data_IF_572324079454
#
_entry.id   IF_572324079454
#
_cell.length_a   1.000
_cell.length_b   1.000
_cell.length_c   1.000
_cell.angle_alpha   90.00
_cell.angle_beta   90.00
_cell.angle_gamma   90.00
#
_symmetry.space_group_name_H-M   'P 1'
#
loop_
_entity.id
_entity.type
_entity.pdbx_description
1 polymer ?
#
# COMPACT_ATOMS: atom_id res chain seq x y z
N UNK A 1 -13.79 -29.23 -2.54
CA UNK A 1 -14.45 -28.02 -1.80
C UNK A 1 -15.36 -28.08 -1.12
N UNK A 2 -15.04 -28.40 0.36
CA UNK A 2 -15.79 -28.63 1.68
C UNK A 2 -17.10 -27.60 1.76
N UNK A 3 -17.05 -26.70 0.65
CA UNK A 3 -18.07 -25.94 1.20
C UNK A 3 -18.73 -25.78 -0.44
N UNK A 4 -20.10 -26.40 -0.87
CA UNK A 4 -20.59 -26.38 -2.49
C UNK A 4 -21.07 -25.61 -2.77
N UNK A 5 -19.79 -24.35 -2.88
CA UNK A 5 -20.49 -22.92 -3.41
C UNK A 5 -20.27 -22.56 -5.12
N UNK A 6 -21.09 -21.71 -5.24
CA UNK A 6 -21.16 -21.40 -6.75
C UNK A 6 -19.45 -20.20 -7.27
N UNK A 7 -19.37 -20.37 -8.68
CA UNK A 7 -18.57 -19.36 -9.03
C UNK A 7 -18.73 -17.59 -8.18
N UNK A 8 -20.21 -17.43 -8.69
CA UNK A 8 -20.89 -16.19 -8.25
C UNK A 8 -20.67 -15.76 -6.93
N UNK A 9 -20.62 -17.32 -5.87
CA UNK A 9 -20.64 -16.93 -4.67
C UNK A 9 -19.12 -16.43 -3.80
N UNK A 10 -18.19 -17.01 -5.04
CA UNK A 10 -17.01 -16.99 -4.83
C UNK A 10 -15.98 -15.15 -4.94
N UNK A 11 -17.05 -14.79 -6.33
CA UNK A 11 -16.65 -13.57 -6.41
C UNK A 11 -17.13 -12.25 -5.81
N UNK A 12 -18.28 -12.78 -5.16
CA UNK A 12 -19.15 -11.83 -4.18
C UNK A 12 -18.39 -11.39 -3.21
N UNK A 13 -17.21 -12.92 -2.45
CA UNK A 13 -16.37 -12.88 -1.25
C UNK A 13 -15.51 -11.76 -1.74
N UNK A 14 -15.02 -11.53 -2.70
CA UNK A 14 -13.88 -11.13 -3.36
C UNK A 14 -14.19 -9.71 -3.17
N UNK A 15 -15.36 -9.11 -3.98
CA UNK A 15 -15.89 -7.86 -4.28
C UNK A 15 -16.34 -7.55 -3.15
N UNK A 16 -16.90 -7.59 -1.91
CA UNK A 16 -17.04 -7.40 -0.60
C UNK A 16 -15.81 -7.08 0.11
N UNK A 17 -14.33 -7.72 -0.18
CA UNK A 17 -13.45 -7.67 0.97
C UNK A 17 -13.17 -6.53 -0.46
N UNK A 18 -13.30 -5.89 -1.66
CA UNK A 18 -12.33 -5.31 -2.32
C UNK A 18 -13.39 -3.76 -2.21
N UNK A 19 -14.51 -3.35 -1.58
CA UNK A 19 -15.21 -2.36 -0.93
C UNK A 19 -14.42 -1.78 0.23
N UNK A 20 -14.93 -3.13 1.08
CA UNK A 20 -14.96 -2.65 2.38
C UNK A 20 -13.02 -2.11 2.16
N UNK A 21 -12.21 -2.45 1.49
CA UNK A 21 -10.44 -2.20 1.83
C UNK A 21 -10.69 -0.85 0.95
N UNK A 22 -11.05 -0.73 -0.12
CA UNK A 22 -11.61 0.97 -0.02
C UNK A 22 -11.57 2.51 0.27
N UNK A 23 -12.91 1.92 1.10
CA UNK A 23 -13.37 3.06 2.29
C UNK A 23 -12.67 3.19 3.02
N UNK A 24 -12.18 2.32 4.18
CA UNK A 24 -11.25 1.49 5.31
C UNK A 24 -10.34 3.04 5.18
N UNK A 25 -9.37 3.69 3.97
CA UNK A 25 -8.37 4.61 4.14
C UNK A 25 -8.75 5.79 4.37
N UNK A 26 -10.60 6.60 4.17
CA UNK A 26 -10.88 7.25 4.76
C UNK A 26 -10.88 7.48 5.93
N UNK A 27 -11.44 6.23 6.95
CA UNK A 27 -11.50 6.31 8.50
C UNK A 27 -9.81 6.31 9.01
N UNK A 28 -8.95 5.05 8.29
CA UNK A 28 -7.39 4.87 9.18
C UNK A 28 -6.78 6.14 9.06
N UNK A 29 -6.82 6.69 7.51
CA UNK A 29 -5.98 7.58 7.42
C UNK A 29 -6.08 8.61 8.46
N UNK A 30 -7.17 9.22 8.70
CA UNK A 30 -7.45 10.74 9.87
C UNK A 30 -7.07 10.31 11.30
N UNK A 31 -7.57 9.03 11.22
CA UNK A 31 -7.19 8.17 12.72
C UNK A 31 -5.95 7.73 13.16
N UNK A 32 -5.14 7.96 12.11
CA UNK A 32 -3.40 7.33 12.42
C UNK A 32 -2.83 9.13 12.41
N UNK A 33 -3.21 9.79 11.85
CA UNK A 33 -2.83 11.04 11.74
C UNK A 33 -2.65 11.63 13.38
N UNK A 34 -3.87 11.04 13.82
CA UNK A 34 -4.36 12.13 15.14
C UNK A 34 -4.17 10.84 16.59
N UNK A 35 -3.92 9.61 16.62
CA UNK A 35 -3.78 8.71 17.29
C UNK A 35 -2.26 8.34 17.25
N UNK A 36 -1.85 8.62 16.36
CA UNK A 36 0.30 7.93 15.66
C UNK A 36 -0.24 6.95 14.94
N UNK A 37 0.45 6.68 14.34
CA UNK A 37 0.88 5.45 13.28
C UNK A 37 1.06 4.40 13.63
N UNK A 38 2.35 4.11 15.03
CA UNK A 38 2.24 2.82 15.75
C UNK A 38 0.54 2.33 16.36
N UNK A 39 -0.25 3.02 16.90
CA UNK A 39 -1.32 2.29 18.02
C UNK A 39 -2.49 1.71 16.50
N UNK A 40 -2.51 2.47 15.57
CA UNK A 40 -3.55 2.19 14.75
C UNK A 40 -2.79 1.06 14.02
N UNK A 41 -1.73 1.16 13.29
CA UNK A 41 -0.86 -0.03 12.47
C UNK A 41 -0.82 -1.46 13.72
N UNK A 42 -0.70 -1.70 14.73
CA UNK A 42 -1.21 -2.46 15.66
C UNK A 42 -2.41 -3.08 15.75
N UNK A 43 -3.32 -1.89 15.93
CA UNK A 43 -4.88 -2.48 16.01
C UNK A 43 -5.37 -2.80 14.89
N UNK A 44 -4.92 -2.56 13.26
CA UNK A 44 -5.23 -2.92 12.11
C UNK A 44 -4.83 -4.53 11.96
N UNK A 45 -3.45 -4.67 12.14
CA UNK A 45 -3.19 -6.18 12.77
C UNK A 45 -3.64 -7.05 13.56
N UNK A 46 -4.02 -6.65 14.76
CA UNK A 46 -4.85 -7.53 15.53
C UNK A 46 -6.14 -7.91 15.31
N UNK A 47 -6.78 -6.60 14.74
CA UNK A 47 -8.23 -6.74 14.15
C UNK A 47 -8.06 -8.34 12.85
N UNK A 48 -6.70 -7.93 12.43
CA UNK A 48 -6.46 -8.70 10.95
C UNK A 48 -6.01 -10.08 11.41
N UNK A 49 -5.57 -10.11 12.56
CA UNK A 49 -5.30 -11.47 12.86
C UNK A 49 -6.38 -12.23 13.21
N UNK A 50 -6.76 -11.71 14.15
CA UNK A 50 -8.34 -12.27 14.77
C UNK A 50 -9.46 -12.79 14.23
N UNK A 51 -9.52 -11.93 13.02
CA UNK A 51 -10.72 -12.29 11.72
C UNK A 51 -10.24 -13.65 11.12
N UNK A 52 -8.40 -13.48 10.30
CA UNK A 52 -8.35 -14.53 10.22
C UNK A 52 -8.18 -16.18 11.19
N UNK A 53 -8.02 -15.98 12.14
CA UNK A 53 -8.84 -17.42 13.02
C UNK A 53 -9.95 -17.45 12.83
N UNK A 54 -11.01 -16.62 12.75
CA UNK A 54 -12.37 -16.51 12.42
C UNK A 54 -12.44 -17.66 11.03
N UNK A 55 -11.73 -16.67 9.91
CA UNK A 55 -11.64 -17.31 8.91
C UNK A 55 -11.33 -18.62 8.81
N UNK A 56 -10.21 -19.25 9.67
CA UNK A 56 -10.15 -20.42 9.65
C UNK A 56 -10.65 -21.42 10.22
N UNK A 57 -11.68 -20.72 11.30
CA UNK A 57 -12.51 -21.32 11.84
C UNK A 57 -13.58 -21.47 11.69
N UNK A 58 -14.40 -21.07 10.46
CA UNK A 58 -15.54 -20.77 10.47
C UNK A 58 -16.06 -22.31 9.12
N UNK A 59 -17.32 -22.51 9.24
CA UNK A 59 -17.93 -23.42 8.65
C UNK A 59 -19.52 -23.14 7.35
N UNK A 60 -19.66 -21.75 8.18
CA UNK A 60 -20.91 -21.10 7.68
C UNK A 60 -20.75 -20.07 6.54
N UNK A 61 -20.96 -20.04 4.94
CA UNK A 61 -20.67 -19.41 3.88
C UNK A 61 -21.24 -17.53 4.29
N UNK A 62 -21.95 -17.29 4.97
CA UNK A 62 -22.40 -15.66 5.61
C UNK A 62 -21.27 -15.38 6.39
N UNK A 63 -21.11 -16.35 7.45
CA UNK A 63 -20.13 -15.59 8.31
C UNK A 63 -18.32 -15.41 7.32
N UNK A 64 -18.01 -16.59 6.31
CA UNK A 64 -17.28 -16.11 5.47
C UNK A 64 -17.27 -14.65 5.12
N UNK A 65 -18.00 -14.38 4.65
CA UNK A 65 -18.90 -12.98 3.83
C UNK A 65 -18.49 -11.99 4.93
N UNK A 66 -18.66 -12.01 5.98
CA UNK A 66 -19.01 -10.69 6.73
C UNK A 66 -17.15 -11.03 7.73
N UNK A 67 -16.62 -11.93 7.89
CA UNK A 67 -15.17 -11.84 8.05
C UNK A 67 -14.68 -11.20 7.00
N UNK A 68 -14.85 -11.61 5.90
CA UNK A 68 -14.21 -10.69 4.69
C UNK A 68 -13.96 -9.71 4.73
N UNK A 69 -15.17 -8.78 4.97
CA UNK A 69 -15.43 -7.35 5.09
C UNK A 69 -14.46 -6.93 5.65
N UNK A 70 -14.49 -7.75 7.24
CA UNK A 70 -13.43 -7.12 8.31
C UNK A 70 -12.27 -7.70 8.14
N UNK A 71 -12.12 -8.78 7.17
CA UNK A 71 -10.57 -8.96 7.09
C UNK A 71 -9.96 -7.80 5.91
N UNK A 72 -10.67 -7.14 4.92
CA UNK A 72 -10.54 -5.67 4.45
C UNK A 72 -10.24 -4.74 5.48
N UNK A 73 -10.77 -4.59 6.65
CA UNK A 73 -10.74 -3.43 7.29
C UNK A 73 -9.69 -3.35 8.00
N UNK A 74 -9.19 -4.22 8.72
CA UNK A 74 -7.89 -4.76 8.88
C UNK A 74 -6.75 -4.70 8.20
N UNK A 75 -6.72 -5.44 6.98
CA UNK A 75 -5.91 -5.10 5.61
C UNK A 75 -5.32 -3.98 4.67
N UNK A 76 -6.46 -3.26 5.08
CA UNK A 76 -6.52 -1.85 4.37
C UNK A 76 -5.67 -1.12 5.23
N UNK A 77 -6.42 -0.96 6.58
CA UNK A 77 -5.97 0.17 7.81
C UNK A 77 -4.81 -0.17 7.68
N UNK A 78 -3.88 -1.27 7.95
CA UNK A 78 -2.87 -1.48 7.89
C UNK A 78 -1.77 -0.97 6.82
N UNK A 79 -1.88 -1.52 5.39
CA UNK A 79 -1.64 -1.11 4.51
C UNK A 79 -1.27 0.54 4.42
N UNK A 80 -2.27 1.25 4.64
CA UNK A 80 -2.26 2.86 4.52
C UNK A 80 -1.76 3.56 5.66
N UNK A 81 -1.15 3.00 7.00
CA UNK A 81 -0.49 3.30 7.87
C UNK A 81 0.62 2.81 7.61
N UNK A 82 1.08 2.09 7.09
CA UNK A 82 2.72 1.44 6.72
C UNK A 82 2.89 2.42 5.78
N UNK A 83 2.02 3.05 4.73
CA UNK A 83 2.49 3.61 3.36
C UNK A 83 2.99 5.07 4.31
N UNK A 84 2.03 5.73 5.28
CA UNK A 84 2.24 6.80 5.95
C UNK A 84 3.47 7.01 6.77
N UNK A 85 3.56 5.34 7.15
CA UNK A 85 4.71 5.62 8.41
C UNK A 85 6.32 6.04 7.30
N UNK A 86 6.17 5.27 6.47
CA UNK A 86 7.64 5.12 5.62
C UNK A 86 7.47 6.94 4.95
N UNK A 87 6.75 7.53 4.45
CA UNK A 87 6.65 8.98 3.97
C UNK A 87 6.71 9.52 5.31
N UNK A 88 6.73 9.45 6.51
CA UNK A 88 6.77 10.19 7.74
C UNK A 88 8.34 10.46 7.84
N UNK A 89 9.32 8.75 7.68
CA UNK A 89 10.40 8.74 7.80
C UNK A 89 11.71 8.86 7.09
N UNK A 90 11.19 9.16 5.68
CA UNK A 90 11.48 9.71 4.40
C UNK A 90 12.00 11.02 4.17
N UNK A 91 12.93 11.30 3.78
CA UNK A 91 13.33 12.83 3.16
C UNK A 91 12.85 13.21 1.68
N UNK A 92 12.10 14.37 2.06
CA UNK A 92 11.67 14.64 0.54
C UNK A 92 12.48 14.11 -1.10
N UNK A 93 13.33 14.43 -0.90
CA UNK A 93 14.60 14.03 -1.82
C UNK A 93 14.58 12.06 -2.30
N UNK A 94 14.44 11.66 -1.59
CA UNK A 94 14.67 10.30 -1.47
C UNK A 94 13.21 9.99 -1.45
N UNK A 95 11.87 10.54 -0.96
CA UNK A 95 10.72 9.95 -0.94
C UNK A 95 10.21 9.17 -2.34
N UNK A 96 10.80 9.15 -3.19
CA UNK A 96 10.80 8.46 -4.49
C UNK A 96 11.40 7.44 -4.44
N UNK A 97 12.49 7.08 -4.00
CA UNK A 97 12.85 5.40 -3.95
C UNK A 97 12.41 4.63 -3.05
N UNK A 98 11.89 5.55 -1.95
CA UNK A 98 11.68 4.39 -0.73
C UNK A 98 10.11 4.14 -1.25
N UNK A 99 9.49 4.97 -1.38
CA UNK A 99 7.72 5.25 -1.73
C UNK A 99 7.65 3.64 -2.72
N UNK A 100 8.81 3.40 -3.80
CA UNK A 100 8.86 2.86 -4.54
C UNK A 100 8.98 1.50 -4.03
N UNK A 101 9.86 1.05 -3.21
CA UNK A 101 10.18 0.16 -2.74
C UNK A 101 9.14 -0.53 -1.47
N UNK A 102 8.56 0.91 -1.12
CA UNK A 102 6.96 0.03 -0.56
C UNK A 102 5.56 -0.41 -1.47
N UNK A 103 5.67 0.41 -2.73
CA UNK A 103 4.80 -0.60 -3.48
C UNK A 103 5.62 -1.63 -4.03
N UNK A 104 6.95 -2.00 -4.18
CA UNK A 104 7.06 -3.71 -4.84
C UNK A 104 6.50 -4.02 -4.09
N UNK A 105 5.97 -4.39 -2.69
CA UNK A 105 5.42 -5.25 -1.51
C UNK A 105 3.89 -6.00 -2.56
N UNK A 106 2.99 -4.40 -2.76
CA UNK A 106 2.15 -4.81 -3.31
C UNK A 106 2.00 -5.08 -4.35
N UNK A 107 3.20 -4.51 -5.26
CA UNK A 107 2.84 -5.87 -6.91
C UNK A 107 3.76 -7.12 -6.51
N UNK A 108 4.44 -7.36 -6.04
CA UNK A 108 5.14 -8.91 -5.58
C UNK A 108 3.56 -9.84 -4.93
N UNK A 109 3.27 -8.97 -4.07
CA UNK A 109 2.07 -9.98 -3.24
C UNK A 109 1.44 -10.66 -3.89
N UNK A 110 0.69 -9.94 -5.17
CA UNK A 110 -0.48 -10.73 -5.39
C UNK A 110 0.17 -11.82 -6.52
N UNK A 111 1.34 -11.78 -6.82
CA UNK A 111 2.61 -12.46 -8.08
C UNK A 111 2.97 -13.87 -6.83
N UNK A 112 3.03 -13.67 -5.73
CA UNK A 112 3.59 -15.10 -4.59
C UNK A 112 2.57 -15.22 -3.97
N UNK A 113 1.04 -14.83 -4.35
CA UNK A 113 -0.19 -15.32 -3.22
C UNK A 113 -0.75 -16.52 -4.11
N UNK A 114 -0.35 -16.95 -5.43
CA UNK A 114 -1.03 -18.36 -6.00
C UNK A 114 -0.14 -19.58 -5.43
N UNK A 115 1.12 -19.05 -5.57
CA UNK A 115 2.21 -19.62 -5.54
C UNK A 115 1.93 -20.53 -4.04
N UNK A 116 1.60 -19.83 -3.33
CA UNK A 116 1.79 -19.88 -1.39
C UNK A 116 0.69 -20.62 -1.30
N UNK A 117 -0.48 -19.74 -1.94
CA UNK A 117 -1.76 -20.64 -1.71
C UNK A 117 -2.11 -21.83 -2.69
N UNK A 118 -1.46 -22.19 -3.53
CA UNK A 118 -1.46 -23.45 -4.14
C UNK A 118 -0.81 -24.67 -3.23
N UNK A 119 0.03 -24.49 -2.77
CA UNK A 119 0.70 -25.14 -2.15
C UNK A 119 0.47 -25.30 -0.39
N UNK A 120 -0.53 -24.51 -0.06
CA UNK A 120 -0.86 -24.76 0.96
C UNK A 120 -1.99 -25.06 1.25
N UNK A 121 -3.50 -25.45 -0.18
CA UNK A 121 -4.24 -25.43 -0.51
C UNK A 121 -3.92 -26.94 -0.74
N UNK A 122 -3.07 -27.48 -1.48
CA UNK A 122 -2.81 -28.93 -2.08
C UNK A 122 -2.32 -30.04 -1.41
N UNK A 123 -1.32 -29.51 0.29
CA UNK A 123 -0.87 -30.99 1.39
C UNK A 123 -1.86 -30.13 2.26
N UNK A 124 -2.26 -29.10 2.55
CA UNK A 124 -3.12 -28.79 4.03
C UNK A 124 -4.20 -28.15 4.05
N UNK A 125 -4.85 -28.38 2.64
CA UNK A 125 -6.58 -27.91 1.89
C UNK A 125 -6.42 -26.15 2.63
N UNK A 126 -7.50 -25.85 2.32
CA UNK A 126 -7.74 -23.92 1.73
C UNK A 126 -7.87 -23.48 3.41
N UNK A 127 -7.75 -24.13 4.29
CA UNK A 127 -7.98 -23.63 5.57
C UNK A 127 -6.87 -23.11 6.01
N UNK A 128 -5.53 -23.67 5.53
CA UNK A 128 -3.97 -23.41 5.86
C UNK A 128 -3.56 -22.15 5.49
N UNK A 129 -4.31 -21.29 4.52
CA UNK A 129 -4.28 -20.29 4.18
C UNK A 129 -4.39 -19.33 5.16
N UNK A 130 -5.65 -19.74 5.83
CA UNK A 130 -5.77 -18.22 7.00
C UNK A 130 -4.60 -18.65 8.39
N UNK A 131 -4.80 -19.81 8.20
CA UNK A 131 -3.60 -20.37 8.99
C UNK A 131 -1.98 -19.52 9.14
N UNK A 132 -1.47 -19.97 8.43
CA UNK A 132 -0.59 -18.87 7.14
C UNK A 132 -0.70 -17.55 7.71
N UNK A 133 -1.50 -17.04 7.34
CA UNK A 133 -1.84 -15.36 7.38
C UNK A 133 -1.79 -15.16 9.17
N UNK A 134 -2.59 -16.14 9.83
CA UNK A 134 -2.14 -15.63 11.09
C UNK A 134 -0.92 -15.64 11.86
N UNK A 135 -0.31 -16.25 11.64
CA UNK A 135 1.35 -16.73 11.91
C UNK A 135 2.08 -15.42 11.37
N UNK A 136 1.66 -15.42 9.74
CA UNK A 136 2.59 -13.96 9.53
C UNK A 136 2.04 -12.61 10.07
N UNK A 137 0.99 -12.15 10.51
CA UNK A 137 0.48 -11.14 11.05
C UNK A 137 0.94 -11.23 12.20
N UNK A 138 1.05 -12.32 13.37
CA UNK A 138 1.53 -12.22 14.65
C UNK A 138 2.91 -12.22 14.40
N UNK A 139 3.80 -12.38 13.71
CA UNK A 139 5.17 -12.63 13.66
C UNK A 139 5.34 -10.52 13.23
N UNK A 140 4.45 -10.37 12.42
CA UNK A 140 4.28 -8.55 12.25
C UNK A 140 4.18 -8.16 13.02
N UNK A 141 3.38 -8.05 13.93
CA UNK A 141 2.64 -7.77 15.43
C UNK A 141 4.18 -7.60 16.23
N UNK A 142 4.49 -8.63 16.38
CA UNK A 142 5.80 -9.04 17.48
C UNK A 142 6.98 -7.75 16.81
N UNK A 143 7.18 -7.99 15.55
CA UNK A 143 8.22 -6.87 14.92
C UNK A 143 7.79 -5.53 15.47
N UNK A 144 6.88 -5.13 15.25
CA UNK A 144 6.22 -3.83 15.18
C UNK A 144 6.11 -3.18 16.71
N UNK A 145 6.20 -4.64 17.86
CA UNK A 145 5.78 -4.01 18.94
C UNK A 145 7.37 -4.08 19.70
N UNK A 146 8.55 -4.58 18.53
CA UNK A 146 9.23 -4.22 19.43
C UNK A 146 10.19 -3.44 18.93
N UNK A 147 10.20 -3.41 17.61
CA UNK A 147 11.16 -2.17 16.93
C UNK A 147 10.43 -1.08 16.18
N UNK A 148 9.32 -1.08 16.15
CA UNK A 148 8.76 -0.11 15.21
C UNK A 148 8.60 1.64 16.71
N UNK A 149 9.15 2.60 16.48
CA UNK A 149 9.33 3.79 17.38
C UNK A 149 7.67 4.63 16.70
N UNK A 150 7.22 5.24 17.61
CA UNK A 150 5.78 6.27 16.80
C UNK A 150 6.74 7.28 16.15
N UNK A 151 6.08 7.44 14.98
CA UNK A 151 6.55 8.08 13.45
C UNK A 151 6.00 9.06 13.41
N UNK A 152 4.56 9.69 14.11
CA UNK A 152 3.95 10.70 13.98
C UNK A 152 4.06 11.54 14.32
N UNK A 153 4.62 12.62 13.71
CA UNK A 153 4.85 13.71 13.55
C UNK A 153 4.17 15.20 14.69
N UNK A 154 2.45 14.95 14.61
CA UNK A 154 1.48 15.19 15.19
C UNK A 154 1.49 14.70 16.73
N UNK A 155 2.29 13.74 17.13
CA UNK A 155 2.33 12.79 18.20
C UNK A 155 3.43 12.99 18.97
N UNK A 156 4.64 13.14 18.04
CA UNK A 156 6.36 12.94 18.92
C UNK A 156 6.87 14.32 17.99
N UNK A 157 6.12 15.31 17.86
CA UNK A 157 7.00 16.48 16.95
C UNK A 157 7.99 15.83 15.82
N UNK A 158 9.01 16.18 15.79
CA UNK A 158 10.79 15.63 15.54
C UNK A 158 11.49 14.82 16.43
N UNK A 159 10.52 13.57 17.29
CA UNK A 159 11.07 12.90 17.64
C UNK A 159 11.91 13.44 19.30
N UNK A 160 11.50 15.09 19.60
CA UNK A 160 11.94 15.55 20.94
C UNK A 160 11.11 15.12 22.10
N UNK A 161 9.82 14.69 21.71
CA UNK A 161 8.67 14.35 22.79
C UNK A 161 8.44 12.92 23.11
N UNK A 162 8.70 12.59 24.62
CA UNK A 162 8.72 10.60 24.19
C UNK A 162 7.34 10.79 24.07
N UNK A 163 6.52 9.45 23.27
CA UNK A 163 5.59 9.46 23.03
C UNK A 163 5.04 9.09 24.33
N UNK A 164 3.37 8.92 24.60
CA UNK A 164 2.61 8.89 25.26
C UNK A 164 2.86 7.12 26.00
N UNK A 165 2.64 6.97 27.02
CA UNK A 165 3.44 5.66 27.70
C UNK A 165 2.89 4.19 26.91
N UNK A 166 1.59 4.50 26.48
CA UNK A 166 0.93 3.33 26.01
C UNK A 166 1.74 2.99 24.58
N UNK A 167 2.14 3.61 24.15
CA UNK A 167 2.58 3.75 22.52
C UNK A 167 4.14 4.06 22.62
N UNK A 168 5.21 3.53 23.75
CA UNK A 168 6.30 2.70 23.66
C UNK A 168 7.44 1.71 23.12
N UNK A 169 8.21 1.66 22.32
CA UNK A 169 8.49 0.29 21.77
C UNK A 169 9.12 -0.49 22.99
N UNK A 170 8.88 -1.65 23.59
CA UNK A 170 9.05 -1.99 24.36
C UNK A 170 10.15 -2.43 24.70
N UNK A 171 11.61 -2.13 23.49
CA UNK A 171 12.95 -1.73 23.25
C UNK A 171 12.99 -0.68 24.36
N UNK A 172 12.37 0.76 24.16
CA UNK A 172 12.88 1.84 24.45
C UNK A 172 12.62 1.84 25.87
N UNK A 173 11.53 1.38 26.14
CA UNK A 173 11.33 0.75 27.96
C UNK A 173 12.35 0.25 28.66
N UNK A 174 12.69 -0.65 27.96
CA UNK A 174 14.26 -1.76 28.54
C UNK A 174 15.12 -1.06 28.28
N UNK A 175 15.53 0.01 27.48
CA UNK A 175 16.40 0.78 27.67
C UNK A 175 16.39 2.11 28.76
N UNK A 176 15.29 2.38 28.03
CA UNK A 176 14.85 4.07 29.77
C UNK A 176 15.18 3.70 31.07
N UNK A 177 14.98 1.68 31.56
CA UNK A 177 15.14 1.01 32.51
C UNK A 177 16.27 0.81 32.99
N UNK A 178 17.29 0.80 31.64
CA UNK A 178 18.68 0.44 31.58
C UNK A 178 19.35 2.01 31.92
N UNK A 179 18.86 3.02 31.02
CA UNK A 179 19.43 4.23 31.18
C UNK A 179 18.54 5.18 31.41
N UNK A 180 18.04 5.44 32.66
CA UNK A 180 17.00 6.42 32.71
C UNK A 180 17.58 8.46 32.04
N UNK A 181 16.82 8.94 30.95
CA UNK A 181 17.10 9.74 30.63
C UNK A 181 17.28 11.46 31.73
N UNK A 182 17.83 12.34 31.44
CA UNK A 182 18.25 13.64 32.51
C UNK A 182 16.87 13.82 32.42
N UNK A 183 15.99 14.50 33.93
CA UNK A 183 14.87 14.96 34.73
C UNK A 183 14.72 16.05 33.20
N UNK A 184 12.97 15.84 33.12
CA UNK A 184 12.39 16.69 32.55
C UNK A 184 13.18 18.41 32.69
N UNK A 185 13.06 19.06 31.44
CA UNK A 185 13.75 20.71 31.85
C UNK A 185 12.43 21.30 32.10
N UNK A 186 12.23 22.68 33.24
CA UNK A 186 10.70 23.42 33.42
C UNK A 186 9.92 23.53 32.20
N UNK A 187 10.76 23.61 30.98
CA UNK A 187 10.19 24.08 29.65
C UNK A 187 9.49 23.03 29.31
N UNK A 188 9.83 21.56 29.64
CA UNK A 188 9.03 20.47 28.91
C UNK A 188 7.81 20.49 30.15
N UNK A 189 7.88 20.80 31.27
CA UNK A 189 6.96 20.60 32.16
C UNK A 189 5.55 21.69 31.78
N UNK A 190 6.28 22.64 31.69
CA UNK A 190 5.23 23.80 30.90
C UNK A 190 4.36 23.39 29.83
N UNK A 191 5.24 23.25 28.93
CA UNK A 191 4.51 22.40 27.59
C UNK A 191 3.05 21.57 28.06
N UNK A 192 3.67 20.69 28.89
CA UNK A 192 2.40 19.28 29.54
C UNK A 192 1.03 20.06 30.16
N UNK A 193 1.67 21.22 31.17
CA UNK A 193 0.98 21.96 31.73
C UNK A 193 -0.45 22.98 31.38
N UNK A 194 -0.15 23.66 30.85
CA UNK A 194 -1.00 24.07 29.58
C UNK A 194 -2.62 23.82 29.43
N UNK A 195 -3.42 24.25 29.93
CA UNK A 195 -5.01 23.99 30.09
C UNK A 195 -5.57 23.82 28.87
N UNK A 196 -4.69 23.87 27.95
CA UNK A 196 -5.69 23.54 26.69
C UNK A 196 -5.51 22.05 26.48
N UNK A 197 -5.52 21.36 27.14
CA UNK A 197 -5.72 19.49 27.08
C UNK A 197 -6.63 18.94 27.61
N UNK A 198 -7.39 19.62 28.67
CA UNK A 198 -8.87 19.14 29.22
C UNK A 198 -10.41 19.19 28.37
N UNK A 199 -10.47 20.71 27.29
CA UNK A 199 -11.75 20.92 26.88
C UNK A 199 -11.36 20.06 25.24
N UNK A 200 -10.28 19.72 25.34
CA UNK A 200 -10.04 19.33 23.98
C UNK A 200 -10.80 17.94 23.78
N UNK A 201 -11.72 17.19 24.55
CA UNK A 201 -12.00 15.86 24.27
C UNK A 201 -13.25 15.47 23.85
N UNK A 202 -14.27 16.69 24.15
CA UNK A 202 -15.72 16.67 23.56
C UNK A 202 -15.53 16.76 22.32
N UNK A 203 -14.82 17.61 21.68
CA UNK A 203 -15.01 18.12 19.94
C UNK A 203 -14.24 17.33 19.55
N UNK A 204 -13.22 16.36 20.09
CA UNK A 204 -12.31 14.83 19.25
C UNK A 204 -13.16 14.24 18.48
N UNK A 205 -14.73 13.87 18.73
CA UNK A 205 -16.05 12.89 18.12
C UNK A 205 -16.45 13.82 16.88
N UNK A 206 -16.53 14.86 17.21
CA UNK A 206 -17.19 16.09 15.89
C UNK A 206 -16.25 16.25 15.11
N UNK A 207 -14.92 15.86 15.48
CA UNK A 207 -13.77 16.29 14.07
C UNK A 207 -13.64 14.67 13.34
N UNK A 208 -13.91 13.70 13.61
CA UNK A 208 -13.78 12.71 13.03
C UNK A 208 -14.21 12.57 12.05
N UNK A 209 -15.85 12.26 11.89
CA UNK A 209 -16.93 12.65 10.97
C UNK A 209 -16.45 13.85 10.35
N UNK A 210 -16.00 14.93 10.73
CA UNK A 210 -15.83 16.36 10.03
C UNK A 210 -14.25 16.06 9.11
N UNK A 211 -13.16 15.29 9.51
CA UNK A 211 -12.09 14.33 8.91
C UNK A 211 -12.21 13.70 7.81
N UNK A 212 -13.50 12.77 7.93
CA UNK A 212 -13.66 11.97 6.96
C UNK A 212 -14.95 12.54 5.88
N UNK A 213 -15.61 13.45 6.36
CA UNK A 213 -16.12 14.84 5.01
C UNK A 213 -14.71 15.49 4.51
N UNK A 214 -13.97 15.78 5.06
CA UNK A 214 -12.75 16.81 4.62
C UNK A 214 -11.81 16.18 3.85
N UNK A 215 -11.52 14.51 4.16
CA UNK A 215 -11.02 13.51 3.20
C UNK A 215 -11.78 13.05 2.10
N UNK A 216 -13.12 13.17 2.07
CA UNK A 216 -13.78 13.17 1.19
C UNK A 216 -14.25 14.25 0.13
N UNK A 217 -14.09 15.49 0.56
CA UNK A 217 -14.06 16.95 -0.45
C UNK A 217 -12.43 16.84 -1.13
N UNK A 218 -11.44 16.46 -0.59
CA UNK A 218 -9.97 16.32 -0.84
C UNK A 218 -10.45 15.25 -2.29
N UNK A 219 -10.83 14.08 -1.99
CA UNK A 219 -10.92 12.77 -3.20
C UNK A 219 -12.12 13.84 -4.43
N UNK A 220 -12.78 14.18 -3.59
CA UNK A 220 -13.89 14.74 -5.20
C UNK A 220 -13.67 15.75 -5.56
N UNK A 221 -12.51 16.59 -5.16
CA UNK A 221 -11.59 17.68 -6.13
C UNK A 221 -11.63 17.38 -7.55
N UNK A 222 -11.73 18.09 -8.55
CA UNK A 222 -11.78 18.01 -10.03
C UNK A 222 -10.16 17.19 -10.14
N UNK A 223 -8.98 18.05 -10.09
CA UNK A 223 -7.88 17.52 -10.26
C UNK A 223 -7.41 16.05 -9.96
N UNK A 224 -7.76 15.60 -8.53
CA UNK A 224 -7.52 14.73 -7.55
C UNK A 224 -8.47 13.37 -7.75
N UNK A 225 -9.51 13.70 -8.25
CA UNK A 225 -10.64 13.15 -8.59
C UNK A 225 -10.09 12.60 -9.59
N UNK A 226 -10.08 13.03 -11.02
CA UNK A 226 -9.56 12.64 -12.20
C UNK A 226 -8.65 11.66 -12.18
N UNK A 227 -7.33 12.14 -11.16
CA UNK A 227 -6.26 11.08 -11.02
C UNK A 227 -6.46 9.75 -10.26
N UNK A 228 -7.15 9.95 -9.74
CA UNK A 228 -7.62 8.93 -8.29
C UNK A 228 -8.24 8.00 -9.48
N UNK A 229 -9.11 8.40 -10.62
CA UNK A 229 -10.41 7.66 -11.26
C UNK A 229 -9.37 7.13 -12.29
N UNK A 230 -8.70 7.61 -12.96
CA UNK A 230 -7.55 6.86 -14.02
C UNK A 230 -6.80 5.83 -13.51
N UNK A 231 -6.30 5.90 -12.09
CA UNK A 231 -5.24 5.12 -11.45
C UNK A 231 -6.10 3.79 -10.54
N UNK A 232 -7.07 4.07 -10.89
CA UNK A 232 -8.42 3.12 -10.30
C UNK A 232 -8.66 2.00 -11.56
N UNK A 233 -9.13 2.69 -12.74
CA UNK A 233 -9.33 1.79 -13.78
C UNK A 233 -8.21 1.11 -14.22
N UNK A 234 -6.69 1.92 -13.79
CA UNK A 234 -5.86 1.12 -14.51
C UNK A 234 -5.75 0.00 -13.27
N UNK A 235 -5.28 0.15 -12.16
CA UNK A 235 -5.77 -0.90 -10.68
C UNK A 235 -6.26 -2.17 -11.28
N UNK A 236 -7.67 -1.98 -11.53
CA UNK A 236 -8.52 -2.75 -11.76
C UNK A 236 -8.56 -3.49 -12.98
N UNK A 237 -7.98 -3.52 -14.44
CA UNK A 237 -7.21 -3.99 -15.32
C UNK A 237 -6.26 -5.34 -14.94
N UNK A 238 -5.85 -4.04 -14.38
CA UNK A 238 -4.27 -5.46 -13.90
C UNK A 238 -4.65 -6.56 -12.98
N UNK A 239 -5.60 -5.90 -11.89
CA UNK A 239 -5.94 -6.99 -10.89
C UNK A 239 -7.01 -8.22 -11.75
N UNK A 240 -8.11 -7.99 -12.80
CA UNK A 240 -8.61 -8.42 -13.54
C UNK A 240 -7.72 -9.72 -13.94
N UNK A 241 -6.57 -9.06 -14.61
CA UNK A 241 -5.75 -9.89 -15.19
C UNK A 241 -4.85 -10.80 -14.23
N UNK A 242 -4.52 -10.30 -13.19
CA UNK A 242 -3.59 -11.00 -12.39
C UNK A 242 -4.64 -12.35 -11.39
N UNK A 243 -5.97 -11.83 -11.24
CA UNK A 243 -6.56 -13.07 -10.58
C UNK A 243 -7.17 -14.08 -11.54
N UNK A 244 -7.00 -13.75 -13.04
CA UNK A 244 -7.20 -15.13 -14.08
C UNK A 244 -6.42 -15.69 -14.82
N UNK A 245 -5.23 -15.37 -14.61
CA UNK A 245 -3.99 -16.00 -14.89
C UNK A 245 -4.30 -17.53 -14.60
N UNK A 246 -4.25 -17.99 -13.07
CA UNK A 246 -3.76 -18.94 -12.44
C UNK A 246 -5.48 -19.68 -13.69
N UNK A 247 -6.34 -19.79 -13.58
CA UNK A 247 -7.05 -20.34 -14.12
C UNK A 247 -6.95 -20.72 -15.29
N UNK A 248 -6.99 -19.46 -16.36
CA UNK A 248 -6.49 -19.66 -17.84
C UNK A 248 -4.82 -20.62 -17.94
N UNK A 249 -4.06 -20.46 -17.02
CA UNK A 249 -3.29 -21.79 -16.97
C UNK A 249 -3.45 -23.20 -16.91
N UNK A 250 -4.32 -23.39 -15.76
CA UNK A 250 -4.94 -24.59 -15.47
C UNK A 250 -5.71 -25.53 -16.58
N UNK A 251 -6.58 -24.44 -17.41
CA UNK A 251 -7.68 -24.79 -18.39
C UNK A 251 -7.05 -25.53 -19.27
N UNK A 252 -6.17 -24.24 -20.01
CA UNK A 252 -5.37 -24.16 -21.43
C UNK A 252 -3.99 -24.77 -21.35
N UNK A 253 -3.19 -24.64 -20.36
CA UNK A 253 -2.14 -25.66 -20.28
C UNK A 253 -1.84 -26.90 -19.47
N UNK A 254 -2.36 -27.03 -18.99
CA UNK A 254 -3.27 -28.40 -17.82
C UNK A 254 -1.89 -28.06 -16.88
N UNK A 255 -1.69 -26.87 -16.46
CA UNK A 255 -0.31 -26.75 -15.52
C UNK A 255 -0.76 -27.26 -14.20
N UNK A 256 0.17 -27.65 -13.24
CA UNK A 256 0.00 -28.07 -12.08
C UNK A 256 0.18 -26.32 -11.05
N UNK A 257 0.04 -26.49 -9.64
CA UNK A 257 -0.07 -25.31 -8.87
C UNK A 257 0.93 -24.41 -9.15
N UNK A 258 2.11 -25.15 -8.94
CA UNK A 258 3.52 -25.15 -8.91
C UNK A 258 3.88 -24.27 -10.30
N UNK A 259 3.85 -24.92 -11.51
CA UNK A 259 4.10 -24.09 -12.24
C UNK A 259 3.64 -22.85 -13.01
N UNK A 260 2.12 -22.84 -12.11
CA UNK A 260 1.55 -21.61 -12.69
C UNK A 260 1.89 -20.40 -11.59
N UNK A 261 2.61 -21.07 -10.62
CA UNK A 261 3.07 -20.43 -9.99
C UNK A 261 4.47 -19.34 -10.26
N UNK A 262 4.73 -20.54 -10.85
CA UNK A 262 6.13 -20.14 -11.76
C UNK A 262 6.40 -19.05 -12.97
N UNK A 263 5.23 -19.04 -13.12
CA UNK A 263 4.62 -18.02 -14.42
C UNK A 263 4.81 -16.75 -13.78
N UNK A 264 4.41 -16.35 -12.94
CA UNK A 264 4.37 -15.10 -11.93
C UNK A 264 6.23 -14.71 -11.73
N UNK A 265 6.81 -15.02 -11.43
CA UNK A 265 8.35 -14.76 -11.70
C UNK A 265 8.62 -13.90 -12.62
N UNK A 266 8.06 -13.53 -13.85
CA UNK A 266 8.74 -12.88 -14.75
C UNK A 266 8.01 -11.34 -14.57
N UNK A 267 6.80 -11.45 -13.71
CA UNK A 267 5.62 -10.40 -13.42
C UNK A 267 6.85 -10.10 -12.36
N UNK A 268 7.02 -10.27 -11.61
CA UNK A 268 8.06 -9.82 -10.04
C UNK A 268 9.44 -9.19 -10.77
N UNK A 269 9.89 -10.08 -11.72
CA UNK A 269 11.10 -9.48 -12.27
C UNK A 269 11.01 -8.05 -12.78
N UNK A 270 10.07 -8.23 -13.41
CA UNK A 270 9.38 -7.19 -15.01
C UNK A 270 9.39 -5.44 -13.77
N UNK A 271 8.94 -5.87 -12.13
CA UNK A 271 8.53 -5.01 -11.12
C UNK A 271 9.79 -4.57 -10.75
N UNK A 272 10.82 -5.01 -10.27
CA UNK A 272 11.65 -5.37 -9.74
C UNK A 272 12.55 -3.97 -10.89
N UNK A 273 12.53 -4.18 -12.67
CA UNK A 273 13.23 -3.71 -13.41
C UNK A 273 12.67 -2.52 -13.71
N UNK A 274 11.40 -2.25 -13.18
CA UNK A 274 10.81 -0.57 -13.11
C UNK A 274 11.33 0.37 -12.04
N UNK A 275 12.36 0.20 -11.71
CA UNK A 275 13.43 1.16 -11.00
C UNK A 275 14.44 2.01 -11.57
N UNK A 276 14.31 1.00 -12.81
CA UNK A 276 15.81 1.31 -13.36
C UNK A 276 14.69 2.35 -14.41
N UNK A 277 13.71 1.70 -15.19
CA UNK A 277 13.09 2.37 -16.50
C UNK A 277 12.31 3.98 -15.90
N UNK A 278 11.72 3.64 -14.43
CA UNK A 278 10.99 4.75 -14.00
C UNK A 278 11.97 6.18 -13.62
N UNK A 279 12.76 5.46 -12.80
CA UNK A 279 14.08 6.60 -12.21
C UNK A 279 14.64 7.56 -12.93
N UNK A 280 15.42 6.51 -14.01
CA UNK A 280 16.09 7.07 -14.95
C UNK A 280 15.46 8.36 -15.70
N UNK A 281 14.13 7.84 -16.27
CA UNK A 281 13.34 7.94 -17.60
C UNK A 281 12.50 9.66 -16.42
N UNK A 282 12.49 9.41 -15.54
CA UNK A 282 11.93 10.55 -14.20
C UNK A 282 12.87 11.98 -14.24
N UNK A 283 14.13 11.24 -13.99
CA UNK A 283 15.72 12.34 -13.62
C UNK A 283 15.41 12.93 -14.78
N UNK A 284 16.20 11.81 -16.31
CA UNK A 284 15.82 12.70 -17.46
C UNK A 284 14.71 13.54 -17.55
N UNK A 285 13.56 13.62 -17.70
CA UNK A 285 12.58 14.61 -18.17
C UNK A 285 12.76 15.74 -17.45
N UNK A 286 12.69 15.57 -16.02
CA UNK A 286 12.68 16.35 -14.63
C UNK A 286 14.04 17.37 -15.29
N UNK A 287 15.37 16.54 -15.43
CA UNK A 287 16.50 17.53 -15.65
C UNK A 287 16.74 18.47 -17.03
N UNK A 288 16.11 17.75 -17.68
CA UNK A 288 15.40 18.01 -19.25
C UNK A 288 14.45 19.66 -19.07
N UNK A 289 13.50 19.43 -17.98
CA UNK A 289 12.47 20.72 -18.38
C UNK A 289 13.52 22.30 -17.28
N UNK A 290 14.58 21.73 -16.34
CA UNK A 290 15.39 22.13 -15.53
C UNK A 290 16.24 22.63 -16.36
N UNK A 291 16.51 22.33 -17.03
CA UNK A 291 17.52 23.17 -18.36
C UNK A 291 16.71 24.00 -19.05
N UNK A 292 15.57 24.33 -19.60
CA UNK A 292 14.48 24.95 -20.53
C UNK A 292 14.17 26.00 -19.56
N UNK A 293 14.26 25.99 -18.04
CA UNK A 293 13.85 26.63 -17.15
C UNK A 293 15.47 27.62 -16.46
N UNK A 294 16.54 27.50 -17.05
CA UNK A 294 17.95 27.81 -16.26
C UNK A 294 18.13 27.26 -14.90
N UNK A 295 17.17 26.12 -14.45
CA UNK A 295 17.58 26.21 -13.07
C UNK A 295 18.67 24.62 -13.31
N UNK A 296 19.95 24.60 -12.97
CA UNK A 296 20.57 23.39 -12.52
C UNK A 296 20.10 22.81 -11.47
N UNK A 297 19.50 21.40 -11.61
CA UNK A 297 19.21 20.42 -10.59
C UNK A 297 20.46 19.45 -10.40
N UNK A 298 20.77 20.02 -9.14
CA UNK A 298 21.67 19.16 -8.45
C UNK A 298 20.75 17.88 -7.90
N UNK A 299 21.27 16.90 -8.33
CA UNK A 299 20.38 15.68 -7.21
C UNK A 299 20.61 15.98 -5.31
N UNK A 300 19.38 15.83 -5.02
CA UNK A 300 19.26 16.10 -3.49
C UNK A 300 19.50 17.64 -2.96
N UNK A 301 19.58 18.29 -3.98
CA UNK A 301 19.44 19.86 -3.45
C UNK A 301 18.31 20.86 -4.11
N UNK A 302 17.29 20.27 -3.90
CA UNK A 302 16.25 21.26 -4.60
C UNK A 302 15.21 22.28 -3.29
N UNK A 303 15.40 24.06 -3.54
CA UNK A 303 14.85 25.03 -3.24
C UNK A 303 13.69 24.68 -3.42
N UNK A 304 12.50 24.80 -2.35
CA UNK A 304 11.49 24.92 -2.56
C UNK A 304 10.80 25.95 -3.85
N UNK A 305 11.31 26.89 -3.93
CA UNK A 305 11.39 28.28 -4.43
C UNK A 305 11.74 27.76 -6.33
N UNK A 306 12.93 27.07 -6.65
CA UNK A 306 13.30 25.99 -7.50
C UNK A 306 12.08 25.38 -8.06
N UNK A 307 11.44 24.54 -7.03
CA UNK A 307 10.62 23.25 -7.41
C UNK A 307 9.60 24.08 -8.05
N UNK A 308 8.88 25.43 -7.73
CA UNK A 308 7.72 25.97 -8.51
C UNK A 308 7.86 26.98 -9.63
N UNK A 309 9.03 26.90 -9.91
CA UNK A 309 9.77 27.66 -11.23
C UNK A 309 9.78 26.20 -12.24
N UNK A 310 9.14 25.24 -11.72
CA UNK A 310 9.13 24.01 -12.88
C UNK A 310 7.72 23.79 -13.28
N UNK A 311 6.88 23.50 -14.05
CA UNK A 311 5.33 23.15 -14.06
C UNK A 311 5.80 21.52 -13.63
N UNK A 312 5.52 20.77 -12.95
CA UNK A 312 5.79 19.85 -12.39
C UNK A 312 4.67 19.27 -12.52
N UNK A 313 3.13 19.55 -13.04
CA UNK A 313 1.91 18.38 -13.11
C UNK A 313 2.57 18.11 -14.79
N UNK A 314 3.09 19.34 -15.65
CA UNK A 314 3.46 18.66 -17.04
C UNK A 314 4.43 17.89 -16.96
N UNK A 315 5.32 17.92 -15.93
CA UNK A 315 6.48 17.29 -16.38
C UNK A 315 6.50 15.62 -16.04
N UNK A 316 5.27 15.74 -15.00
CA UNK A 316 5.00 14.22 -14.47
C UNK A 316 3.71 13.75 -15.44
N UNK A 317 2.77 14.62 -16.39
CA UNK A 317 1.97 14.38 -16.96
C UNK A 317 2.08 13.46 -18.27
N UNK A 318 3.71 14.26 -18.89
CA UNK A 318 3.87 13.81 -20.19
C UNK A 318 4.90 12.25 -20.06
N UNK A 319 5.30 11.79 -18.66
CA UNK A 319 5.73 10.15 -18.68
C UNK A 319 4.59 9.73 -18.65
N UNK A 320 3.42 10.13 -17.46
CA UNK A 320 2.38 9.02 -16.99
C UNK A 320 1.48 8.80 -18.24
N UNK A 321 1.47 9.69 -19.25
CA UNK A 321 0.28 9.65 -20.22
C UNK A 321 1.25 8.50 -21.35
N UNK A 322 2.28 8.29 -21.92
CA UNK A 322 2.74 7.19 -22.71
C UNK A 322 2.38 6.14 -21.95
N UNK A 323 3.26 5.85 -20.76
CA UNK A 323 3.38 4.58 -19.86
C UNK A 323 1.87 3.96 -19.50
N UNK A 324 0.88 4.64 -19.55
CA UNK A 324 -0.66 4.76 -19.51
C UNK A 324 -0.93 3.94 -20.79
N UNK A 325 -0.52 4.42 -22.08
CA UNK A 325 -0.99 3.94 -22.76
C UNK A 325 -0.17 2.16 -23.69
N UNK A 326 1.09 2.70 -22.99
CA UNK A 326 2.53 1.33 -23.28
C UNK A 326 1.43 0.16 -22.51
N UNK A 327 0.68 0.43 -21.28
CA UNK A 327 0.79 -1.06 -20.30
C UNK A 327 -0.80 -0.98 -20.86
N UNK A 328 -1.59 -0.24 -21.76
CA UNK A 328 -2.77 -1.12 -22.09
C UNK A 328 -2.30 -2.15 -23.89
N UNK A 329 -1.82 -1.63 -24.08
CA UNK A 329 -0.80 -2.02 -25.07
C UNK A 329 -0.45 -3.42 -24.64
N UNK A 330 0.26 -3.66 -23.99
CA UNK A 330 0.61 -5.40 -22.83
C UNK A 330 -0.09 -5.93 -22.52
N UNK A 331 -1.51 -5.43 -22.02
CA UNK A 331 -2.90 -5.94 -21.45
C UNK A 331 -3.29 -6.30 -22.91
N UNK A 332 -3.12 -5.62 -23.47
CA UNK A 332 -4.30 -6.44 -25.01
C UNK A 332 -3.11 -7.23 -25.48
N UNK A 333 -1.93 -6.87 -26.10
CA UNK A 333 -0.94 -8.08 -26.18
C UNK A 333 -0.73 -9.64 -25.43
N UNK A 334 -0.82 -9.43 -24.34
CA UNK A 334 -1.55 -10.86 -22.97
C UNK A 334 -2.68 -11.18 -23.87
N UNK A 335 -3.80 -10.52 -23.50
CA UNK A 335 -5.18 -11.03 -23.64
C UNK A 335 -5.03 -11.66 -25.24
N UNK A 336 -4.57 -11.22 -26.30
CA UNK A 336 -4.40 -11.51 -27.60
C UNK A 336 -4.22 -12.91 -27.91
N UNK A 337 -2.35 -13.12 -27.05
CA UNK A 337 -1.54 -14.13 -27.23
C UNK A 337 -2.21 -15.40 -26.40
N UNK A 338 -3.06 -14.83 -25.23
CA UNK A 338 -3.65 -16.18 -24.32
C UNK A 338 -4.95 -16.19 -25.13
N UNK A 339 -5.35 -16.29 -26.55
CA UNK A 339 -6.80 -16.13 -27.24
C UNK A 339 -5.91 -17.51 -27.96
N UNK A 340 -4.56 -17.47 -28.54
CA UNK A 340 -4.41 -18.56 -29.46
C UNK A 340 -3.23 -19.65 -28.93
N UNK A 341 -3.88 -20.96 -28.98
CA UNK A 341 -2.76 -21.91 -28.67
C UNK A 341 -1.35 -21.80 -28.84
N UNK A 342 -0.85 -20.88 -28.66
CA UNK A 342 1.07 -20.68 -28.65
C UNK A 342 1.45 -20.79 -27.38
N UNK A 343 2.90 -21.07 -27.90
CA UNK A 343 3.80 -21.20 -26.65
C UNK A 343 3.60 -20.73 -25.46
N UNK A 344 4.48 -21.13 -24.55
CA UNK A 344 3.59 -20.23 -23.01
C UNK A 344 5.17 -19.27 -22.76
N UNK A 345 6.34 -18.98 -23.56
CA UNK A 345 6.93 -17.96 -23.61
C UNK A 345 6.31 -16.46 -23.81
N UNK A 346 5.59 -16.20 -24.89
CA UNK A 346 4.53 -15.23 -25.20
C UNK A 346 4.05 -14.76 -24.09
N UNK A 347 3.17 -15.34 -23.19
CA UNK A 347 2.52 -14.39 -21.95
C UNK A 347 3.17 -14.05 -21.05
N UNK A 348 4.61 -14.86 -21.05
CA UNK A 348 5.62 -14.50 -19.75
C UNK A 348 6.55 -13.42 -20.12
N UNK A 349 7.08 -13.12 -21.28
CA UNK A 349 7.35 -11.94 -21.95
C UNK A 349 6.42 -10.84 -21.51
N UNK A 350 4.92 -10.96 -21.73
CA UNK A 350 3.75 -9.70 -21.53
C UNK A 350 3.78 -9.55 -20.27
N UNK A 351 3.86 -10.52 -19.75
CA UNK A 351 3.48 -10.13 -17.78
C UNK A 351 4.81 -9.54 -17.46
N UNK A 352 6.18 -9.59 -17.97
CA UNK A 352 7.45 -9.09 -17.63
C UNK A 352 7.33 -7.76 -17.59
N UNK A 353 6.77 -7.05 -18.90
CA UNK A 353 6.44 -5.64 -19.43
C UNK A 353 5.21 -5.31 -18.42
N UNK A 354 4.10 -5.97 -18.17
CA UNK A 354 3.37 -5.40 -17.63
C UNK A 354 3.59 -5.53 -15.67
N UNK A 355 4.23 -6.10 -15.57
CA UNK A 355 4.51 -5.48 -14.52
C UNK A 355 5.65 -4.33 -14.26
N UNK A 356 6.18 -4.24 -15.15
CA UNK A 356 7.27 -2.97 -15.87
C UNK A 356 5.98 -1.07 -14.81
N UNK A 357 5.36 -1.49 -16.20
CA UNK A 357 4.18 -0.38 -16.60
C UNK A 357 3.87 -0.36 -15.06
N UNK A 358 2.71 -1.53 -14.43
CA UNK A 358 1.96 -1.16 -13.52
C UNK A 358 3.35 -0.55 -12.46
N UNK A 359 4.49 -0.60 -12.36
CA UNK A 359 5.30 -0.38 -11.05
C UNK A 359 4.92 1.30 -11.80
N UNK A 360 5.37 1.78 -12.63
CA UNK A 360 5.90 3.33 -13.62
C UNK A 360 4.48 3.55 -13.38
N UNK A 361 3.69 3.27 -13.64
CA UNK A 361 2.25 4.29 -13.51
C UNK A 361 1.72 4.53 -12.16
N UNK A 362 1.72 3.51 -11.45
CA UNK A 362 1.09 3.69 -9.82
C UNK A 362 2.08 4.30 -9.22
N UNK A 363 3.42 4.73 -9.35
CA UNK A 363 4.39 5.27 -8.48
C UNK A 363 4.10 6.89 -9.34
N UNK A 364 3.94 6.64 -10.22
CA UNK A 364 4.51 8.14 -11.65
C UNK A 364 3.19 9.00 -10.78
N UNK A 365 2.27 8.33 -10.68
CA UNK A 365 0.15 8.94 -10.37
C UNK A 365 0.09 9.22 -8.51
N UNK A 366 1.00 8.58 -7.94
CA UNK A 366 1.39 8.72 -6.90
C UNK A 366 1.66 9.87 -6.05
N UNK A 367 2.90 10.23 -7.16
CA UNK A 367 3.98 10.84 -7.05
C UNK A 367 2.92 12.61 -7.63
N UNK A 368 2.67 12.22 -8.07
CA UNK A 368 1.64 13.49 -8.79
C UNK A 368 0.53 13.81 -7.95
N UNK A 369 -0.16 13.12 -7.72
CA UNK A 369 -0.87 13.23 -6.06
C UNK A 369 -0.49 14.24 -5.20
N UNK A 370 0.55 13.82 -4.85
CA UNK A 370 1.47 14.76 -3.22
C UNK A 370 2.05 16.06 -3.78
N UNK A 371 2.15 16.12 -5.40
CA UNK A 371 2.98 17.19 -5.71
C UNK A 371 1.83 18.25 -5.98
N UNK A 372 0.65 17.51 -6.19
CA UNK A 372 -1.00 19.01 -6.58
C UNK A 372 -1.52 19.51 -5.04
N UNK A 373 -0.84 18.45 -3.92
CA UNK A 373 -1.35 18.90 -2.75
C UNK A 373 -0.16 19.58 -1.82
N UNK A 374 0.91 19.76 -2.53
CA UNK A 374 2.35 20.04 -1.56
C UNK A 374 2.46 21.34 -1.42
#
# INVERSE_FOLDING_TARGET
>A
MDLDVSQSQLNLTITSYMIVQGLVPLLTGNLSDRKGRRPVLLMSLIIYLGVNIGLACQNSFAALIILRCFQGFGSSGATVVSMATVADMVTRADRGKYMAYTSLGFTIGPALRPILGGILTKFLGWRSIFWFLVIFAGVMILIIMFFLRETCRTVVGNGSLPPQSWNKPVFLELKHRRHPPPAPTASDLEARLTPASSKKKEQRHCLVLWGIVASLRVVLSKPVGLVILCNTFFYCGFMAVMTSIPALLEQKFNHNALQIGLCYIPFAAGSFAARWTTGTIADWNFRRHGRKVGVEVKHNQQTRDQLQQIPLEKVRLQITLPLVYLSCVFVLGYSWIMNYDISIAGPLIMLFFMGNTVIDVNTTLSTLMIDLHA
#
